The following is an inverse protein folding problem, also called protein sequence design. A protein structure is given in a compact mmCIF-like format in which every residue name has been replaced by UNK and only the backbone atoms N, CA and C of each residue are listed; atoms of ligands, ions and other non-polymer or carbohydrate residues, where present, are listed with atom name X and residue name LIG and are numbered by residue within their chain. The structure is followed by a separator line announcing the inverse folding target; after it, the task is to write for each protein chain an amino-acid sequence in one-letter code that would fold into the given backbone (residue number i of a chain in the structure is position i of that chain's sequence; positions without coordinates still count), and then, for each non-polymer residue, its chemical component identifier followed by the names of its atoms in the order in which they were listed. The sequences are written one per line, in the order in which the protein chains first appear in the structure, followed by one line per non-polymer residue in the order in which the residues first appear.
data_IF_214056706367
#
_entry.id   IF_214056706367
#
_cell.length_a   1.000
_cell.length_b   1.000
_cell.length_c   1.000
_cell.angle_alpha   90.00
_cell.angle_beta   90.00
_cell.angle_gamma   90.00
#
_symmetry.space_group_name_H-M   'P 1'
#
loop_
_entity.id
_entity.type
_entity.pdbx_description
1 polymer ?
#
# COMPACT_ATOMS: atom_id res chain seq x y z
N UNK A 1 3.50 10.08 -25.57
CA UNK A 1 2.37 10.79 -23.97
C UNK A 1 2.13 8.93 -23.52
N UNK A 2 1.54 8.31 -24.48
CA UNK A 2 0.87 7.30 -23.58
C UNK A 2 2.29 6.34 -22.99
N UNK A 3 3.35 6.54 -23.83
CA UNK A 3 4.51 5.54 -23.29
C UNK A 3 4.85 5.97 -21.63
N UNK A 4 4.99 7.46 -21.46
CA UNK A 4 5.23 7.52 -20.24
C UNK A 4 4.25 7.23 -19.35
N UNK A 5 3.46 6.76 -19.34
CA UNK A 5 2.45 5.85 -18.44
C UNK A 5 2.29 4.50 -18.06
N UNK A 6 3.13 3.57 -19.24
CA UNK A 6 3.36 2.44 -19.42
C UNK A 6 4.21 2.29 -18.22
N UNK A 7 3.31 0.90 -17.22
CA UNK A 7 4.21 0.20 -16.35
C UNK A 7 4.82 -0.46 -16.79
N UNK A 8 6.68 -0.78 -16.66
CA UNK A 8 6.94 -1.87 -16.63
C UNK A 8 7.66 -2.46 -15.24
N UNK A 9 7.70 -3.98 -15.42
CA UNK A 9 7.97 -4.53 -14.22
C UNK A 9 9.33 -3.58 -13.24
N UNK A 10 9.97 -3.52 -14.47
CA UNK A 10 11.60 -2.67 -13.44
C UNK A 10 10.67 -1.42 -12.65
N UNK A 11 9.67 -0.62 -13.37
CA UNK A 11 9.04 0.61 -12.65
C UNK A 11 8.52 -0.05 -11.83
N UNK A 12 7.47 -0.77 -11.86
CA UNK A 12 6.72 -1.15 -10.85
C UNK A 12 7.56 -1.60 -9.65
N UNK A 13 8.48 -2.53 -9.55
CA UNK A 13 9.36 -2.42 -8.49
C UNK A 13 10.08 -1.62 -7.84
N UNK A 14 10.39 -0.39 -8.74
CA UNK A 14 10.96 0.62 -7.79
C UNK A 14 9.58 1.58 -6.97
N UNK A 15 8.72 1.39 -7.75
CA UNK A 15 7.33 1.90 -7.09
C UNK A 15 7.29 1.33 -5.57
N UNK A 16 7.11 0.03 -5.99
CA UNK A 16 6.48 -1.07 -4.44
C UNK A 16 8.29 -0.67 -3.40
N UNK A 17 9.41 -0.52 -3.64
CA UNK A 17 10.48 -0.26 -2.76
C UNK A 17 10.06 1.16 -2.20
N UNK A 18 9.68 2.01 -2.97
CA UNK A 18 9.41 3.61 -2.55
C UNK A 18 8.12 3.65 -1.97
N UNK A 19 6.95 3.03 -1.97
CA UNK A 19 6.34 2.74 -0.83
C UNK A 19 6.78 2.02 0.32
N UNK A 20 7.41 0.66 0.39
CA UNK A 20 7.55 0.00 1.01
C UNK A 20 8.54 1.25 2.43
N UNK A 21 9.38 2.07 1.86
CA UNK A 21 10.27 2.74 2.66
C UNK A 21 9.09 4.03 3.29
N UNK A 22 8.41 4.64 2.79
CA UNK A 22 7.25 5.84 3.17
C UNK A 22 6.24 4.91 4.06
N UNK A 23 5.82 3.51 3.92
CA UNK A 23 5.47 3.02 5.01
C UNK A 23 6.47 2.70 6.15
N UNK A 24 7.43 1.96 6.13
CA UNK A 24 8.95 2.56 7.35
C UNK A 24 8.91 3.79 8.15
N UNK A 25 8.84 4.81 7.49
CA UNK A 25 9.05 6.32 7.55
C UNK A 25 7.41 6.51 8.90
N UNK A 26 6.76 6.28 7.62
CA UNK A 26 5.46 6.83 8.55
C UNK A 26 4.72 5.85 9.83
N UNK A 27 5.12 4.70 10.33
CA UNK A 27 4.83 3.78 11.10
C UNK A 27 5.63 4.98 12.26
N UNK A 28 7.07 5.43 12.27
CA UNK A 28 7.69 5.73 13.57
C UNK A 28 7.19 7.38 13.71
N UNK A 29 6.28 7.80 12.84
CA UNK A 29 5.54 9.15 12.99
C UNK A 29 4.23 9.05 13.89
N UNK A 30 3.76 7.55 14.00
CA UNK A 30 2.53 7.55 14.57
C UNK A 30 2.47 7.84 16.14
N UNK A 31 2.01 7.88 17.17
CA UNK A 31 1.49 7.96 18.34
C UNK A 31 1.46 6.41 18.87
N UNK A 32 2.01 6.09 20.03
CA UNK A 32 1.63 4.70 20.46
C UNK A 32 0.21 4.71 20.62
N UNK A 33 -0.26 3.59 20.30
CA UNK A 33 -1.87 2.74 20.09
C UNK A 33 -2.70 3.94 19.51
N UNK A 34 -1.83 4.35 18.45
CA UNK A 34 -2.56 5.39 16.83
C UNK A 34 -2.53 3.88 15.85
N UNK A 35 -3.06 4.80 14.72
CA UNK A 35 -3.32 3.52 13.54
C UNK A 35 -2.81 4.36 12.24
N UNK A 36 -2.34 3.20 11.09
CA UNK A 36 -2.02 4.19 10.12
C UNK A 36 -2.28 3.60 8.96
N UNK A 37 -2.99 4.05 8.02
CA UNK A 37 -3.69 3.91 6.98
C UNK A 37 -2.97 3.73 5.32
N UNK A 38 -2.45 3.15 5.05
CA UNK A 38 -2.46 2.85 3.52
C UNK A 38 -3.30 2.36 2.66
N UNK A 39 -3.20 3.65 1.78
CA UNK A 39 -4.40 3.31 0.18
C UNK A 39 -3.56 3.34 -0.95
N UNK A 40 -4.23 3.08 -1.88
CA UNK A 40 -3.53 3.34 -3.27
C UNK A 40 -4.90 2.82 -4.62
N UNK A 41 -5.05 3.54 -5.27
CA UNK A 41 -5.64 3.40 -6.59
C UNK A 41 -5.18 2.39 -8.18
N UNK A 42 -3.95 1.35 -6.67
CA UNK A 42 -3.23 0.45 -8.13
C UNK A 42 -3.98 -1.07 -8.23
N UNK A 43 -4.15 -1.41 -9.61
CA UNK A 43 -5.00 -2.80 -9.51
C UNK A 43 -4.07 -3.58 -9.05
N UNK A 44 -2.57 -3.88 -8.92
CA UNK A 44 -1.59 -4.48 -9.10
C UNK A 44 -1.65 -4.96 -7.19
N UNK A 45 -1.24 -6.36 -7.42
CA UNK A 45 -0.97 -7.19 -5.70
C UNK A 45 0.38 -6.46 -5.05
N UNK A 46 1.27 -6.32 -5.72
CA UNK A 46 2.47 -6.05 -5.30
C UNK A 46 2.21 -4.07 -4.63
N UNK A 47 1.52 -3.40 -5.42
CA UNK A 47 1.11 -2.73 -4.53
C UNK A 47 0.58 -2.42 -3.63
N UNK A 48 -0.35 -3.46 -3.07
CA UNK A 48 -1.83 -3.58 -2.52
C UNK A 48 -1.35 -5.10 -1.47
N UNK A 49 -2.05 -5.82 -1.51
CA UNK A 49 -2.10 -6.99 -0.30
C UNK A 49 -0.42 -7.40 0.01
N UNK A 50 0.52 -7.10 -1.08
CA UNK A 50 2.20 -7.71 -0.75
C UNK A 50 2.71 -6.99 0.17
N UNK A 51 2.25 -5.30 -0.04
CA UNK A 51 3.24 -4.01 0.44
C UNK A 51 2.30 -4.66 2.17
N UNK A 52 1.17 -4.99 2.46
CA UNK A 52 0.40 -4.31 3.31
C UNK A 52 1.04 -5.95 3.99
N UNK A 53 1.36 -7.37 3.61
CA UNK A 53 2.00 -8.78 4.34
C UNK A 53 3.53 -8.03 4.67
N UNK A 54 4.38 -7.75 3.91
CA UNK A 54 5.50 -6.90 3.82
C UNK A 54 5.97 -5.99 5.38
N UNK A 55 4.73 -5.11 5.43
CA UNK A 55 4.42 -4.33 6.34
C UNK A 55 4.65 -4.76 7.63
N UNK A 56 4.02 -5.43 7.83
CA UNK A 56 3.25 -6.50 8.79
C UNK A 56 4.77 -7.48 9.13
N UNK A 57 5.18 -8.19 8.40
CA UNK A 57 6.38 -8.93 8.63
C UNK A 57 7.86 -8.31 8.98
N UNK A 58 7.45 -6.99 8.63
CA UNK A 58 8.61 -6.07 9.14
C UNK A 58 8.83 -5.04 10.36
N UNK A 59 7.09 -5.11 10.65
CA UNK A 59 7.30 -4.53 11.77
C UNK A 59 5.78 -5.13 12.32
N UNK A 60 6.72 -6.02 13.59
CA UNK A 60 5.70 -6.86 14.20
C UNK A 60 4.84 -6.19 15.00
N UNK A 61 4.91 -5.65 15.92
CA UNK A 61 4.16 -4.46 16.47
C UNK A 61 2.90 -3.85 15.87
N UNK A 62 2.50 -4.27 14.69
CA UNK A 62 1.39 -3.66 13.56
C UNK A 62 0.83 -4.74 13.38
N UNK A 63 -0.61 -4.50 13.09
CA UNK A 63 -1.39 -5.75 12.90
C UNK A 63 -2.98 -5.00 12.00
N UNK A 64 -3.03 -5.49 11.46
CA UNK A 64 -3.80 -5.32 10.48
C UNK A 64 -5.88 -5.18 10.66
N UNK A 65 -5.98 -4.11 11.37
CA UNK A 65 -7.51 -3.92 12.05
C UNK A 65 -8.30 -4.06 10.18
N UNK A 66 -8.36 -3.44 9.02
CA UNK A 66 -9.12 -3.31 8.30
C UNK A 66 -8.71 -3.36 6.61
N UNK A 67 -8.94 -4.48 5.92
CA UNK A 67 -8.12 -4.27 4.54
C UNK A 67 -9.70 -4.63 3.64
N UNK A 68 -9.53 -3.27 2.37
CA UNK A 68 -11.10 -3.21 1.88
C UNK A 68 -10.58 -2.92 0.06
N UNK A 69 -11.56 -3.43 -0.37
CA UNK A 69 -10.61 -3.29 -1.92
C UNK A 69 -12.01 -2.70 -2.81
N UNK A 70 -12.12 -2.25 -3.74
CA UNK A 70 -13.08 -1.39 -4.11
C UNK A 70 -12.60 -2.02 -5.90
N UNK A 71 -13.14 -2.72 -6.43
CA UNK A 71 -12.65 -2.96 -7.79
C UNK A 71 -13.22 -2.20 -8.86
N UNK A 72 -12.10 -2.06 -9.88
CA UNK A 72 -12.57 -1.06 -10.78
C UNK A 72 -13.70 -1.15 -11.57
N UNK A 73 -14.56 -0.46 -11.95
CA UNK A 73 -15.93 -0.79 -12.24
C UNK A 73 -16.32 0.26 -13.23
N UNK A 74 -17.61 1.15 -13.74
CA UNK A 74 -18.14 1.97 -14.63
C UNK A 74 -17.59 3.05 -13.97
N UNK A 75 -17.96 3.01 -13.07
CA UNK A 75 -17.93 4.44 -11.72
C UNK A 75 -16.17 5.17 -11.78
N UNK A 76 -15.63 4.14 -11.72
CA UNK A 76 -13.84 4.93 -11.71
C UNK A 76 -13.18 3.86 -11.34
N UNK A 77 -11.80 3.89 -11.09
CA UNK A 77 -11.05 3.10 -11.03
C UNK A 77 -10.45 2.42 -9.79
N UNK A 78 -9.98 0.81 -9.47
CA UNK A 78 -9.98 0.38 -8.33
C UNK A 78 -9.59 1.20 -7.03
N UNK A 79 -9.69 0.73 -5.77
CA UNK A 79 -9.24 1.48 -5.07
C UNK A 79 -9.16 0.40 -3.56
N UNK A 80 -8.01 0.28 -3.35
CA UNK A 80 -7.45 -0.16 -1.96
C UNK A 80 -6.81 0.35 -0.52
N UNK A 81 -7.86 0.03 0.48
CA UNK A 81 -7.10 0.41 2.08
C UNK A 81 -6.74 -0.67 2.77
N UNK A 82 -5.78 -0.27 3.68
CA UNK A 82 -5.84 -1.20 4.50
C UNK A 82 -4.94 -0.49 5.72
N UNK A 83 -5.90 -0.75 7.02
CA UNK A 83 -5.50 -0.05 7.99
C UNK A 83 -5.01 -1.06 9.14
N UNK A 84 -3.88 -0.57 9.76
CA UNK A 84 -2.68 -0.95 10.97
C UNK A 84 -3.12 -0.40 11.76
N UNK A 85 -3.27 -1.54 13.58
CA UNK A 85 -3.56 -0.79 14.69
C UNK A 85 -1.80 -1.24 15.20
N UNK A 86 -1.64 -0.16 16.18
CA UNK A 86 -0.36 -1.57 17.26
C UNK A 86 -0.88 -2.03 18.42
#
# INVERSE_FOLDING_TARGET
PEAKWRLTPARLAELCAIQAEILDIAQGLVAPGGQLAYATCSVFRAENDAQSEAFMRRHRGWNERLRRRWPVGADGDGFYLSVFGQ
#
